data_IF_793478093903
#
_entry.id   IF_793478093903
#
_cell.length_a   1.000
_cell.length_b   1.000
_cell.length_c   1.000
_cell.angle_alpha   90.00
_cell.angle_beta   90.00
_cell.angle_gamma   90.00
#
_symmetry.space_group_name_H-M   'P 1'
#
loop_
_entity.id
_entity.type
_entity.pdbx_description
1 polymer ?
#
# COMPACT_ATOMS: atom_id res chain seq x y z
N UNK A 1 39.04 -2.65 2.30
CA UNK A 1 37.68 -2.28 2.28
C UNK A 1 37.04 -3.28 1.53
N UNK A 2 35.90 -4.17 1.68
CA UNK A 2 35.10 -5.49 1.83
C UNK A 2 34.70 -4.48 -0.01
N UNK A 3 34.41 -4.75 -0.95
CA UNK A 3 33.15 -4.54 -1.99
C UNK A 3 32.26 -4.90 -1.80
N UNK A 4 31.39 -3.94 -1.52
CA UNK A 4 29.71 -4.41 -1.20
C UNK A 4 29.69 -5.04 -2.73
N UNK A 5 29.26 -6.15 -2.53
CA UNK A 5 28.68 -6.70 -3.83
C UNK A 5 27.29 -7.86 -3.96
N UNK A 6 26.14 -7.32 -4.41
CA UNK A 6 25.13 -8.07 -4.56
C UNK A 6 24.59 -9.34 -5.23
N UNK A 7 24.41 -10.35 -5.08
CA UNK A 7 24.22 -11.88 -6.35
C UNK A 7 22.84 -11.08 -6.45
N UNK A 8 22.41 -11.41 -8.11
CA UNK A 8 21.24 -10.84 -8.72
C UNK A 8 21.37 -12.41 -9.74
N UNK A 9 19.46 -12.78 -10.12
CA UNK A 9 19.59 -13.53 -11.26
C UNK A 9 20.62 -13.13 -13.05
N UNK A 10 20.45 -11.96 -13.01
CA UNK A 10 21.96 -11.52 -13.68
C UNK A 10 23.02 -11.06 -13.74
N UNK A 11 23.76 -11.88 -12.49
CA UNK A 11 25.08 -11.71 -12.53
C UNK A 11 25.28 -10.83 -10.77
N UNK A 12 26.54 -10.60 -10.71
CA UNK A 12 26.82 -10.07 -9.41
C UNK A 12 27.13 -8.19 -9.81
N UNK A 13 26.43 -7.49 -8.57
CA UNK A 13 26.04 -6.12 -8.87
C UNK A 13 27.18 -5.45 -7.67
N UNK A 14 28.25 -4.60 -8.04
CA UNK A 14 29.42 -3.92 -7.45
C UNK A 14 28.55 -2.87 -6.90
N UNK A 15 28.14 -2.80 -5.49
CA UNK A 15 27.76 -1.55 -4.94
C UNK A 15 28.60 -0.02 -5.52
N UNK A 16 30.06 -0.12 -5.59
CA UNK A 16 30.83 0.79 -5.24
C UNK A 16 30.11 1.67 -7.01
N UNK A 17 30.28 0.53 -7.73
CA UNK A 17 30.10 1.29 -9.47
C UNK A 17 28.57 2.26 -9.69
N UNK A 18 28.06 1.96 -8.43
CA UNK A 18 26.34 2.82 -8.65
C UNK A 18 26.65 4.29 -7.71
N UNK A 19 27.61 4.25 -7.30
CA UNK A 19 28.27 5.58 -6.46
C UNK A 19 28.57 6.63 -7.40
N UNK A 20 27.91 8.29 -7.50
CA UNK A 20 27.96 8.90 -8.45
C UNK A 20 27.01 8.92 -9.75
N UNK A 21 26.14 7.68 -10.15
CA UNK A 21 25.58 7.53 -11.24
C UNK A 21 24.29 7.79 -10.63
N UNK A 22 23.56 8.74 -11.84
CA UNK A 22 22.20 9.47 -11.58
C UNK A 22 21.17 8.01 -11.68
N UNK A 23 20.15 8.56 -11.02
CA UNK A 23 18.87 7.73 -10.88
C UNK A 23 17.87 7.24 -12.45
N UNK A 24 18.27 6.63 -12.96
CA UNK A 24 17.41 5.92 -14.29
C UNK A 24 19.06 5.63 -14.63
N UNK A 25 19.58 5.51 -14.63
CA UNK A 25 20.95 4.77 -15.23
C UNK A 25 20.65 3.09 -15.47
N UNK A 26 21.20 3.36 -16.55
CA UNK A 26 20.90 1.55 -17.08
C UNK A 26 22.58 0.93 -15.83
N UNK A 27 22.84 0.21 -15.54
CA UNK A 27 23.30 -0.83 -15.23
C UNK A 27 24.24 -1.85 -15.52
N UNK A 28 25.19 -2.14 -15.89
CA UNK A 28 25.32 -3.56 -16.12
C UNK A 28 26.07 -4.18 -15.08
N UNK A 29 25.47 -5.64 -15.28
CA UNK A 29 26.01 -6.96 -14.07
C UNK A 29 27.18 -7.43 -15.17
N UNK A 30 27.51 -8.78 -14.24
CA UNK A 30 28.27 -9.83 -14.71
C UNK A 30 28.08 -10.52 -16.02
N UNK A 31 26.46 -10.36 -15.89
CA UNK A 31 25.34 -11.44 -16.96
C UNK A 31 24.09 -11.12 -17.79
N UNK A 32 23.94 -9.44 -17.40
CA UNK A 32 22.81 -8.81 -17.59
C UNK A 32 23.17 -7.27 -17.37
N UNK A 33 21.57 -6.64 -17.05
CA UNK A 33 21.52 -5.50 -16.36
C UNK A 33 20.35 -5.05 -16.17
N UNK A 34 20.81 -3.83 -15.15
CA UNK A 34 19.26 -2.97 -14.50
C UNK A 34 19.15 -2.02 -14.51
N UNK A 35 17.73 -0.97 -14.13
CA UNK A 35 18.12 0.60 -13.82
C UNK A 35 18.37 0.29 -12.39
N UNK A 36 18.48 1.59 -12.30
CA UNK A 36 18.67 2.58 -10.85
C UNK A 36 17.70 3.41 -10.67
N UNK A 37 16.64 3.06 -9.69
CA UNK A 37 15.32 3.44 -9.56
C UNK A 37 15.61 4.80 -8.66
N UNK A 38 14.89 5.36 -8.17
CA UNK A 38 14.79 6.29 -7.11
C UNK A 38 13.88 5.81 -6.09
N UNK A 39 14.33 5.78 -4.66
CA UNK A 39 13.47 4.92 -3.91
C UNK A 39 12.41 6.11 -3.59
N UNK A 40 10.90 5.23 -3.59
CA UNK A 40 9.99 6.14 -3.23
C UNK A 40 9.11 4.94 -2.39
N UNK A 41 7.96 5.34 -1.15
CA UNK A 41 7.71 4.65 -1.04
C UNK A 41 6.95 3.38 -1.02
N UNK A 42 6.18 3.70 -2.38
CA UNK A 42 5.50 2.74 -3.69
C UNK A 42 6.42 1.16 -4.02
N UNK A 43 8.06 1.81 -3.74
CA UNK A 43 9.22 0.85 -4.27
C UNK A 43 9.47 0.38 -3.17
N UNK A 44 9.54 0.78 -1.82
CA UNK A 44 9.68 0.47 -0.74
C UNK A 44 9.01 -0.58 -0.42
N UNK A 45 7.63 -0.25 -0.36
CA UNK A 45 6.41 -1.14 -0.16
C UNK A 45 6.55 -2.60 -0.79
N UNK A 46 7.17 -2.71 -1.90
CA UNK A 46 7.08 -3.78 -2.37
C UNK A 46 8.38 -4.74 -2.25
N UNK A 47 9.56 -3.68 -2.02
CA UNK A 47 11.06 -4.71 -1.51
C UNK A 47 10.94 -4.30 0.00
N UNK A 48 10.85 -4.03 1.19
CA UNK A 48 10.71 -3.69 2.38
C UNK A 48 10.97 -5.43 3.05
N UNK A 49 11.73 -5.27 4.03
CA UNK A 49 11.92 -6.76 4.43
C UNK A 49 10.26 -7.08 5.34
N UNK A 50 9.11 -8.12 4.60
CA UNK A 50 7.96 -8.29 5.67
C UNK A 50 8.79 -8.95 7.13
N UNK A 51 8.27 -7.92 8.31
CA UNK A 51 7.76 -8.33 9.80
C UNK A 51 6.59 -8.86 10.02
N UNK A 52 5.62 -7.73 9.40
CA UNK A 52 4.20 -8.10 9.43
C UNK A 52 3.46 -8.21 8.00
N UNK A 53 2.11 -8.83 8.15
CA UNK A 53 1.69 -8.28 7.03
C UNK A 53 1.31 -6.65 6.97
N UNK A 54 1.08 -6.35 5.67
CA UNK A 54 1.31 -4.56 5.64
C UNK A 54 -0.02 -4.39 4.51
N UNK A 55 -0.50 -2.98 4.52
CA UNK A 55 -0.57 -2.59 3.16
C UNK A 55 0.24 -2.38 2.02
N UNK A 56 -0.84 -2.20 1.12
CA UNK A 56 -0.32 -1.62 -0.35
C UNK A 56 -0.83 -0.58 -1.15
N UNK A 57 -0.03 -0.23 -2.17
CA UNK A 57 -0.81 0.76 -2.37
C UNK A 57 -1.94 1.52 -2.90
N UNK A 58 -2.66 0.65 -2.98
CA UNK A 58 -4.26 0.91 -3.40
C UNK A 58 -5.17 1.34 -2.27
N UNK A 59 -4.65 0.22 -0.74
CA UNK A 59 -5.51 0.98 0.47
C UNK A 59 -4.75 2.30 1.04
N UNK A 60 -3.14 1.83 0.82
CA UNK A 60 -2.35 3.28 1.67
C UNK A 60 -2.89 5.02 0.71
N UNK A 61 -3.29 4.61 -0.38
CA UNK A 61 -3.73 5.62 -1.33
C UNK A 61 -4.98 6.22 -0.98
N UNK A 62 -6.05 5.45 -0.61
CA UNK A 62 -7.45 5.69 0.28
C UNK A 62 -7.06 6.20 1.27
N UNK A 63 -6.79 5.76 2.23
CA UNK A 63 -6.14 5.98 3.27
C UNK A 63 -5.30 7.50 3.61
N UNK A 64 -4.63 7.66 2.79
CA UNK A 64 -3.76 9.44 2.80
C UNK A 64 -4.70 10.08 1.87
N UNK A 65 -5.84 9.35 1.44
CA UNK A 65 -6.60 10.81 0.66
C UNK A 65 -7.86 10.96 1.46
N UNK A 66 -7.86 10.09 2.20
CA UNK A 66 -9.76 9.93 2.93
C UNK A 66 -9.26 10.37 4.60
N UNK A 67 -8.09 10.39 4.96
CA UNK A 67 -7.25 10.99 6.36
C UNK A 67 -7.10 12.43 5.80
N UNK A 68 -7.05 13.05 4.67
CA UNK A 68 -6.21 14.41 4.16
C UNK A 68 -5.46 14.71 4.67
N UNK A 69 -4.61 13.83 4.47
CA UNK A 69 -3.07 13.84 4.70
C UNK A 69 -2.49 14.50 4.01
N UNK A 70 -1.81 15.78 4.45
CA UNK A 70 -1.22 16.56 3.61
C UNK A 70 0.10 17.47 4.32
N UNK A 71 0.74 18.04 3.37
CA UNK A 71 2.30 18.93 4.13
C UNK A 71 1.81 19.62 5.54
N UNK A 72 2.38 19.31 6.48
CA UNK A 72 2.50 19.92 7.86
C UNK A 72 1.29 18.65 9.32
N UNK A 73 0.72 18.04 8.11
CA UNK A 73 -0.22 17.18 9.11
C UNK A 73 0.42 16.19 10.38
N UNK A 74 -0.30 16.89 11.37
CA UNK A 74 0.75 15.69 12.50
C UNK A 74 -0.53 14.37 12.24
N UNK A 75 0.27 13.34 12.50
CA UNK A 75 -0.23 11.80 12.20
C UNK A 75 -0.24 11.14 13.64
N UNK A 76 -1.12 9.98 14.06
CA UNK A 76 -0.95 9.01 15.00
C UNK A 76 -1.14 7.85 14.11
N UNK A 77 0.04 6.68 14.18
CA UNK A 77 -0.37 5.46 13.29
C UNK A 77 -0.35 4.36 14.63
N UNK A 78 -0.92 3.55 14.55
CA UNK A 78 -0.40 2.82 15.85
C UNK A 78 -0.90 0.75 15.19
N UNK A 79 0.09 0.36 14.74
CA UNK A 79 0.25 -0.83 14.28
C UNK A 79 1.71 -0.24 13.53
N UNK A 80 2.55 0.01 14.27
CA UNK A 80 3.75 0.40 12.87
C UNK A 80 4.40 -0.34 11.86
N UNK A 81 4.17 -1.81 12.27
CA UNK A 81 4.30 -2.83 12.03
C UNK A 81 5.52 -3.21 11.21
N UNK A 82 5.94 -3.00 9.50
CA UNK A 82 6.95 -2.92 8.87
C UNK A 82 7.40 -1.98 8.41
N UNK A 83 6.16 -0.86 8.61
CA UNK A 83 6.64 0.63 8.44
C UNK A 83 6.66 0.72 6.52
N UNK A 84 6.06 0.18 6.22
CA UNK A 84 5.03 0.65 4.57
C UNK A 84 4.07 1.81 4.84
N UNK A 85 3.28 1.91 5.77
CA UNK A 85 1.80 3.07 5.49
C UNK A 85 3.08 4.23 5.85
N UNK A 86 4.01 3.89 7.30
CA UNK A 86 4.80 5.04 7.55
C UNK A 86 5.07 5.95 7.05
N UNK A 87 6.17 5.13 5.81
CA UNK A 87 6.88 5.86 4.46
C UNK A 87 6.01 6.65 4.02
N UNK A 88 4.56 5.95 3.38
CA UNK A 88 3.71 7.00 2.99
C UNK A 88 3.38 8.10 3.41
N UNK A 89 2.64 7.81 4.55
CA UNK A 89 2.28 9.43 5.49
C UNK A 89 3.67 10.33 5.53
N UNK A 90 4.89 9.79 5.96
CA UNK A 90 5.82 10.95 6.13
C UNK A 90 6.31 11.72 4.93
N UNK A 91 6.17 10.80 3.47
CA UNK A 91 6.16 11.92 2.20
C UNK A 91 5.07 12.72 2.07
N UNK A 92 3.97 12.38 2.91
CA UNK A 92 2.55 13.32 2.83
C UNK A 92 2.70 14.15 3.59
N UNK A 93 3.35 13.80 4.77
CA UNK A 93 3.09 15.25 5.77
C UNK A 93 4.39 16.51 5.56
N UNK A 94 5.73 15.82 5.06
CA UNK A 94 6.74 16.53 4.60
C UNK A 94 6.31 18.36 4.09
N UNK A 95 7.52 18.79 4.15
CA UNK A 95 8.46 18.68 5.22
C UNK A 95 8.09 19.47 6.94
N UNK A 96 7.18 19.67 7.06
CA UNK A 96 6.37 20.40 8.82
C UNK A 96 5.36 19.43 9.26
N UNK A 97 5.68 18.14 9.00
CA UNK A 97 4.23 17.10 9.34
C UNK A 97 5.33 16.37 10.33
N UNK A 98 4.26 15.33 11.21
CA UNK A 98 5.44 14.60 11.99
C UNK A 98 4.33 13.29 12.15
N UNK A 99 5.12 12.16 12.00
CA UNK A 99 4.73 10.75 12.08
C UNK A 99 4.38 10.59 13.77
N UNK A 100 3.74 10.50 14.74
CA UNK A 100 3.88 9.38 15.96
C UNK A 100 3.24 8.45 15.57
N UNK A 101 4.13 7.09 15.60
CA UNK A 101 3.87 5.87 15.44
C UNK A 101 4.23 5.23 16.29
N UNK A 102 3.19 3.85 17.00
CA UNK A 102 3.12 3.16 18.08
C UNK A 102 2.97 1.63 17.26
N UNK A 103 3.90 0.29 18.31
CA UNK A 103 4.19 -0.60 18.12
C UNK A 103 4.48 -1.51 19.60
N UNK A 104 3.14 -1.95 19.86
CA UNK A 104 3.64 -3.01 21.57
C UNK A 104 4.66 -3.99 21.23
N UNK A 105 5.44 -4.20 20.00
CA UNK A 105 6.83 -5.12 19.88
C UNK A 105 7.82 -4.17 19.95
N UNK A 106 8.56 -4.36 20.94
CA UNK A 106 9.94 -3.40 21.30
C UNK A 106 10.77 -3.96 20.33
N UNK A 107 10.89 -4.97 19.36
CA UNK A 107 12.14 -5.21 18.60
C UNK A 107 11.21 -4.58 17.19
N UNK A 108 10.59 -4.39 17.03
CA UNK A 108 9.66 -3.63 15.36
C UNK A 108 9.78 -1.93 15.45
N UNK A 109 9.94 -1.76 16.93
CA UNK A 109 10.20 -0.62 17.01
C UNK A 109 12.02 0.00 16.82
N UNK A 110 12.77 -0.88 17.31
CA UNK A 110 14.33 -0.73 17.19
C UNK A 110 14.46 -1.05 15.41
N UNK A 111 13.66 -2.05 15.01
CA UNK A 111 14.10 -2.50 13.29
C UNK A 111 13.73 -0.99 12.44
N UNK A 112 12.25 -0.68 13.03
CA UNK A 112 11.88 0.69 12.35
C UNK A 112 12.42 1.98 12.27
N UNK A 113 12.65 1.78 13.53
CA UNK A 113 13.66 3.37 13.72
C UNK A 113 14.62 3.19 13.56
N UNK A 114 15.29 2.56 13.11
CA UNK A 114 17.12 2.10 12.58
C UNK A 114 16.48 2.13 10.93
N UNK A 115 15.75 1.90 10.46
CA UNK A 115 15.16 2.33 8.87
C UNK A 115 14.79 3.41 8.82
N UNK A 116 14.23 4.19 9.69
CA UNK A 116 13.61 5.35 9.69
C UNK A 116 14.79 6.54 9.41
N UNK A 117 15.80 6.09 10.48
CA UNK A 117 17.45 6.88 10.64
C UNK A 117 18.53 6.83 8.69
N UNK A 118 18.56 5.39 8.70
CA UNK A 118 19.44 4.42 7.43
C UNK A 118 18.29 5.97 6.22
N UNK A 119 17.51 6.09 6.26
CA UNK A 119 16.70 6.63 4.63
C UNK A 119 16.54 7.87 5.20
N UNK A 120 16.93 8.92 6.31
CA UNK A 120 16.83 10.10 6.54
C UNK A 120 15.24 10.82 6.89
N UNK A 121 14.49 10.15 7.28
CA UNK A 121 13.28 10.12 8.06
C UNK A 121 12.98 10.72 9.38
N UNK A 122 13.95 10.65 10.29
CA UNK A 122 14.01 10.60 11.73
C UNK A 122 13.69 11.96 12.11
N UNK A 123 13.57 12.92 11.18
CA UNK A 123 13.23 14.09 11.61
C UNK A 123 11.49 14.75 11.64
N UNK A 124 11.16 13.70 10.55
CA UNK A 124 9.36 13.49 10.38
C UNK A 124 8.68 12.50 10.98
N UNK A 125 9.56 11.12 12.25
CA UNK A 125 8.70 10.47 12.46
C UNK A 125 9.09 9.95 14.08
N UNK A 126 8.69 9.61 15.12
CA UNK A 126 9.08 9.15 16.33
C UNK A 126 8.28 7.82 16.56
N UNK A 127 8.59 6.75 16.51
CA UNK A 127 8.38 5.93 16.77
C UNK A 127 8.70 5.30 18.09
N UNK A 128 7.43 4.60 18.93
CA UNK A 128 7.75 4.14 20.57
C UNK A 128 6.90 2.72 20.88
N UNK A 129 7.97 2.13 21.58
CA UNK A 129 7.20 1.05 22.19
C UNK A 129 6.15 1.48 23.21
N UNK A 130 4.73 0.78 22.75
CA UNK A 130 3.74 1.09 23.38
C UNK A 130 2.15 -0.05 23.18
N UNK A 131 1.35 -0.10 24.12
CA UNK A 131 0.14 -0.83 23.97
C UNK A 131 -0.67 0.18 23.38
N UNK A 132 -1.51 0.61 22.18
CA UNK A 132 -2.29 1.85 22.25
C UNK A 132 -3.84 1.34 22.71
N UNK A 133 -3.99 0.01 22.74
CA UNK A 133 -5.44 -0.02 23.13
C UNK A 133 -5.59 -0.21 25.23
N UNK A 134 -4.36 0.01 25.47
CA UNK A 134 -4.33 0.40 27.19
C UNK A 134 -3.67 1.37 27.57
N UNK A 135 -2.43 2.14 26.90
CA UNK A 135 -2.06 3.04 27.28
C UNK A 135 -2.22 4.69 26.11
N UNK A 136 -2.59 4.06 25.16
CA UNK A 136 -3.25 4.92 24.14
C UNK A 136 -2.20 5.84 23.76
N UNK A 137 -1.53 7.29 22.83
CA UNK A 137 -0.62 7.61 22.35
C UNK A 137 0.04 8.71 22.96
N UNK A 138 0.49 9.07 24.37
CA UNK A 138 1.41 10.32 24.88
C UNK A 138 0.75 11.32 24.03
N UNK A 139 -0.24 12.12 23.43
CA UNK A 139 -0.75 12.74 22.95
C UNK A 139 -2.02 13.40 23.13
N UNK A 140 -2.18 14.62 23.43
CA UNK A 140 -3.55 15.85 23.72
C UNK A 140 -3.72 15.78 22.85
N UNK A 141 -5.11 16.59 22.49
CA UNK A 141 -5.53 17.68 21.27
C UNK A 141 -4.36 18.36 20.34
N UNK A 142 -3.72 17.18 19.62
CA UNK A 142 -2.48 17.86 18.81
C UNK A 142 -2.35 16.98 16.88
N UNK A 143 -3.12 15.50 17.28
CA UNK A 143 -3.09 14.86 15.99
C UNK A 143 -4.22 15.35 14.81
N UNK A 144 -3.94 15.90 14.32
CA UNK A 144 -4.86 15.74 12.43
C UNK A 144 -5.44 14.56 12.04
N UNK A 145 -4.99 13.26 12.07
CA UNK A 145 -5.28 12.25 11.92
C UNK A 145 -4.90 10.85 12.58
N UNK A 146 -5.43 9.76 13.26
CA UNK A 146 -5.67 8.71 13.45
C UNK A 146 -5.66 7.72 12.79
N UNK A 147 -4.52 6.53 12.47
CA UNK A 147 -4.64 5.30 11.18
C UNK A 147 -4.43 4.30 12.20
N UNK A 148 -5.36 3.39 12.74
CA UNK A 148 -4.91 1.94 13.67
C UNK A 148 -4.97 0.63 12.37
N UNK A 149 -4.20 -0.03 12.29
CA UNK A 149 -3.83 -1.41 12.15
C UNK A 149 -4.02 -2.18 13.33
N UNK A 150 -5.04 -2.66 14.17
CA UNK A 150 -4.40 -3.33 15.32
C UNK A 150 -5.71 -4.50 15.43
N UNK A 151 -5.17 -5.56 16.03
CA UNK A 151 -6.39 -6.37 16.28
C UNK A 151 -7.61 -6.43 16.92
N UNK A 152 -8.11 -5.49 18.04
CA UNK A 152 -8.84 -5.02 18.73
C UNK A 152 -8.79 -3.11 18.77
N UNK A 153 -9.10 -2.39 17.23
CA UNK A 153 -9.21 -1.18 17.29
C UNK A 153 -9.82 -0.48 18.01
N UNK A 154 -11.40 -0.92 18.34
CA UNK A 154 -12.08 -0.59 19.24
C UNK A 154 -11.96 0.20 20.69
N UNK A 155 -10.99 -0.48 21.28
CA UNK A 155 -10.48 -0.41 22.64
C UNK A 155 -9.46 0.95 22.34
N UNK A 156 -8.89 1.21 21.00
CA UNK A 156 -8.19 2.71 21.00
C UNK A 156 -8.98 3.83 20.61
N UNK A 157 -10.22 3.42 20.60
CA UNK A 157 -11.06 4.79 19.78
C UNK A 157 -10.87 5.81 21.06
N UNK A 158 -11.19 5.51 22.36
CA UNK A 158 -11.04 6.74 23.37
C UNK A 158 -10.14 7.67 23.50
N UNK A 159 -9.00 6.57 23.57
CA UNK A 159 -7.32 6.87 23.13
C UNK A 159 -7.21 8.25 21.94
N UNK A 160 -7.99 7.43 20.74
CA UNK A 160 -7.93 8.56 19.42
C UNK A 160 -8.37 9.92 19.78
N UNK A 161 -9.66 9.67 20.65
CA UNK A 161 -10.40 10.56 20.93
C UNK A 161 -9.35 12.31 21.43
N UNK A 162 -8.60 11.45 22.56
CA UNK A 162 -7.85 12.24 23.45
C UNK A 162 -6.34 12.89 22.25
N UNK A 163 -5.99 12.55 21.39
CA UNK A 163 -5.08 12.62 20.56
C UNK A 163 -4.94 13.64 19.86
N UNK A 164 -6.68 13.58 19.12
CA UNK A 164 -7.28 13.96 17.87
C UNK A 164 -7.14 15.65 18.29
N UNK A 165 -7.27 16.84 17.69
CA UNK A 165 -7.44 18.28 17.81
C UNK A 165 -8.94 18.52 18.11
N UNK A 166 -9.34 19.12 18.94
CA UNK A 166 -10.37 19.45 19.49
C UNK A 166 -10.88 20.54 18.29
N UNK A 167 -9.99 21.19 17.33
CA UNK A 167 -10.85 21.65 16.07
C UNK A 167 -11.30 20.50 15.32
N UNK A 168 -10.96 19.52 15.28
CA UNK A 168 -11.43 18.56 14.26
C UNK A 168 -10.08 17.73 14.11
N UNK A 169 -10.88 16.08 13.25
CA UNK A 169 -10.38 15.58 12.55
C UNK A 169 -10.41 14.23 11.88
N UNK A 170 -9.19 13.62 11.49
CA UNK A 170 -9.87 11.96 10.94
C UNK A 170 -9.12 11.00 11.50
N UNK A 171 -10.46 10.34 11.49
CA UNK A 171 -9.79 8.13 12.04
C UNK A 171 -9.89 8.08 10.52
N UNK A 172 -8.79 6.48 10.55
CA UNK A 172 -9.03 5.32 9.40
C UNK A 172 -8.88 4.43 10.36
N UNK A 173 -9.50 3.37 10.32
CA UNK A 173 -9.23 1.87 10.75
C UNK A 173 -9.27 1.16 9.83
N UNK A 174 -8.46 -0.12 9.99
CA UNK A 174 -8.24 -1.47 9.03
C UNK A 174 -8.47 -2.54 9.42
N UNK A 175 -8.80 -3.60 9.25
CA UNK A 175 -10.00 -4.52 9.58
C UNK A 175 -9.82 -5.70 8.44
N UNK A 176 -9.74 -6.68 8.58
CA UNK A 176 -9.61 -7.73 7.88
C UNK A 176 -10.81 -8.41 8.38
N UNK A 177 -11.24 -8.62 9.42
CA UNK A 177 -12.49 -9.21 9.46
C UNK A 177 -14.20 -8.27 9.73
N UNK A 178 -14.97 -8.34 9.24
CA UNK A 178 -16.38 -7.69 8.78
C UNK A 178 -16.79 -7.40 10.60
N UNK A 179 -16.50 -8.62 11.68
CA UNK A 179 -16.84 -8.09 13.26
C UNK A 179 -16.32 -7.26 13.83
N UNK A 180 -14.84 -7.11 13.30
CA UNK A 180 -13.88 -6.06 13.53
C UNK A 180 -14.54 -4.76 13.43
N UNK A 181 -14.99 -4.60 12.34
CA UNK A 181 -15.28 -3.46 11.73
C UNK A 181 -16.72 -2.84 11.95
N UNK A 182 -17.54 -3.99 12.46
CA UNK A 182 -18.87 -3.45 13.33
C UNK A 182 -19.02 -3.40 14.68
N UNK A 183 -17.79 -3.82 15.17
CA UNK A 183 -17.54 -3.51 17.01
C UNK A 183 -16.78 -1.57 16.87
N UNK A 184 -15.89 -1.65 15.87
CA UNK A 184 -15.15 -0.49 15.90
C UNK A 184 -16.12 0.79 15.62
N UNK A 185 -17.27 0.48 14.38
CA UNK A 185 -18.13 1.41 13.98
C UNK A 185 -19.06 1.84 15.62
N UNK A 186 -19.17 0.83 15.98
CA UNK A 186 -19.82 1.15 17.68
C UNK A 186 -19.17 2.00 18.70
N UNK A 187 -18.16 1.51 18.81
CA UNK A 187 -17.49 2.60 19.61
C UNK A 187 -17.21 3.81 19.01
N UNK A 188 -16.94 3.78 17.50
CA UNK A 188 -17.05 5.44 17.28
C UNK A 188 -18.34 6.35 17.46
N UNK A 189 -19.11 5.45 17.29
CA UNK A 189 -20.56 6.18 17.71
C UNK A 189 -20.59 6.66 18.85
N UNK A 190 -20.02 5.67 19.73
CA UNK A 190 -20.67 5.74 21.32
C UNK A 190 -19.33 6.70 21.98
N UNK A 191 -18.42 6.85 20.80
CA UNK A 191 -17.48 7.81 21.17
C UNK A 191 -17.45 9.51 20.35
N UNK A 192 -18.99 9.47 19.75
CA UNK A 192 -19.20 10.68 19.24
C UNK A 192 -18.52 11.23 17.80
N UNK A 193 -18.04 10.17 17.63
CA UNK A 193 -17.52 10.18 15.82
C UNK A 193 -18.67 10.64 14.95
N UNK A 194 -18.39 11.19 13.75
CA UNK A 194 -19.35 11.57 12.41
C UNK A 194 -18.94 11.18 11.15
N UNK A 195 -19.92 10.83 10.64
CA UNK A 195 -19.86 10.70 8.93
C UNK A 195 -18.62 8.92 8.96
N UNK A 196 -19.30 7.86 9.64
CA UNK A 196 -18.40 6.73 9.71
C UNK A 196 -18.90 6.76 8.40
N UNK A 197 -17.78 5.66 7.70
CA UNK A 197 -17.84 5.14 6.36
C UNK A 197 -16.88 3.91 6.35
N UNK A 198 -17.41 2.78 5.78
CA UNK A 198 -16.36 1.08 5.98
C UNK A 198 -16.35 1.37 4.19
N UNK A 199 -15.18 1.47 3.23
CA UNK A 199 -14.74 1.15 2.22
C UNK A 199 -13.88 -0.24 2.21
N UNK A 200 -13.96 -1.01 0.73
CA UNK A 200 -12.75 -1.77 0.41
C UNK A 200 -12.49 -1.35 -0.86
N UNK A 201 -11.07 -1.92 -0.93
CA UNK A 201 -10.69 -1.22 -2.52
C UNK A 201 -9.97 -2.80 -2.98
N UNK A 202 -10.66 -2.69 -4.18
CA UNK A 202 -10.04 -3.87 -5.03
C UNK A 202 -9.41 -3.73 -6.62
N UNK A 203 -7.88 -3.79 -5.95
CA UNK A 203 -6.84 -3.59 -7.60
C UNK A 203 -7.42 -4.56 -8.38
N UNK A 204 -7.54 -3.93 -9.45
CA UNK A 204 -7.21 -5.07 -10.76
C UNK A 204 -6.08 -4.48 -12.31
N UNK A 205 -5.58 -5.35 -12.27
CA UNK A 205 -3.61 -5.28 -12.77
C UNK A 205 -4.66 -5.54 -14.62
N UNK A 206 -4.13 -4.88 -15.72
CA UNK A 206 -4.21 -5.46 -16.68
C UNK A 206 -3.30 -5.20 -17.14
N UNK A 207 -3.02 -6.38 -18.27
CA UNK A 207 -1.72 -6.91 -18.97
C UNK A 207 -1.89 -6.59 -20.79
N UNK A 208 -0.82 -5.28 -21.00
CA UNK A 208 -1.13 -4.83 -22.43
C UNK A 208 -0.47 -6.23 -23.31
N UNK A 209 -1.20 -7.03 -23.94
CA UNK A 209 -0.78 -7.96 -25.04
C UNK A 209 -1.60 -7.49 -26.34
N UNK A 210 -0.40 -7.84 -27.62
CA UNK A 210 -0.87 -8.64 -28.68
C UNK A 210 -1.44 -9.83 -28.73
N UNK A 211 -2.86 -10.08 -29.38
CA UNK A 211 -3.40 -11.49 -29.75
C UNK A 211 -3.90 -11.61 -30.98
N UNK A 212 -3.57 -12.77 -31.39
CA UNK A 212 -4.19 -12.78 -32.79
C UNK A 212 -5.16 -13.90 -32.54
N UNK A 213 -6.58 -13.35 -33.02
CA UNK A 213 -7.73 -14.50 -33.10
C UNK A 213 -8.14 -15.05 -34.63
N UNK A 214 -8.10 -16.48 -34.47
CA UNK A 214 -8.08 -17.24 -35.65
C UNK A 214 -8.95 -16.86 -36.40
N UNK A 215 -9.46 -16.60 -37.93
CA UNK A 215 -10.46 -16.05 -38.47
C UNK A 215 -11.74 -17.43 -38.73
N UNK A 216 -12.70 -17.06 -38.33
CA UNK A 216 -13.58 -17.99 -38.05
C UNK A 216 -14.41 -18.74 -39.60
N UNK A 217 -13.61 -18.25 -40.46
CA UNK A 217 -14.18 -19.07 -41.98
C UNK A 217 -14.26 -20.29 -42.11
N UNK A 218 -13.41 -21.10 -40.82
CA UNK A 218 -13.06 -22.55 -41.19
C UNK A 218 -14.11 -23.53 -40.45
N UNK A 219 -14.85 -23.15 -39.85
CA UNK A 219 -16.05 -23.63 -39.69
C UNK A 219 -17.32 -24.19 -40.31
N UNK A 220 -16.98 -24.58 -41.57
CA UNK A 220 -18.02 -25.06 -42.69
C UNK A 220 -18.50 -26.40 -41.83
N UNK A 221 -19.45 -26.35 -41.13
CA UNK A 221 -20.31 -27.56 -41.09
C UNK A 221 -20.66 -27.94 -41.75
N UNK A 222 -19.62 -29.16 -42.37
CA UNK A 222 -19.64 -29.87 -43.48
C UNK A 222 -20.40 -30.94 -42.69
N UNK A 223 -21.52 -31.31 -42.88
CA UNK A 223 -22.19 -32.57 -43.02
C UNK A 223 -22.24 -33.34 -44.41
N UNK A 224 -20.75 -33.89 -44.24
CA UNK A 224 -20.15 -34.70 -45.09
C UNK A 224 -21.32 -35.97 -45.92
N UNK A 225 -22.31 -35.93 -46.75
CA UNK A 225 -22.63 -36.58 -47.08
C UNK A 225 -21.01 -37.26 -48.20
N UNK A 226 -19.84 -38.22 -48.24
CA UNK A 226 -19.27 -38.25 -48.72
C UNK A 226 -19.37 -39.13 -50.45
N UNK A 227 -18.92 -38.08 -50.93
CA UNK A 227 -18.14 -39.00 -51.89
C UNK A 227 -16.87 -37.85 -52.69
N UNK A 228 -15.93 -39.21 -52.63
CA UNK A 228 -14.61 -38.77 -53.56
C UNK A 228 -14.28 -37.89 -54.39
N UNK A 229 -13.65 -36.57 -53.98
CA UNK A 229 -12.28 -36.23 -55.41
C UNK A 229 -11.56 -34.78 -54.61
N UNK A 230 -10.68 -35.32 -54.97
CA UNK A 230 -9.52 -33.98 -55.41
C UNK A 230 -9.14 -33.24 -54.34
N UNK A 231 -7.95 -33.45 -53.27
CA UNK A 231 -6.84 -32.86 -52.94
C UNK A 231 -6.11 -32.17 -53.41
N UNK A 232 -6.54 -30.31 -53.58
CA UNK A 232 -5.46 -29.70 -54.37
C UNK A 232 -5.06 -29.01 -53.29
N UNK A 233 -3.38 -28.82 -53.31
CA UNK A 233 -2.85 -27.77 -52.12
C UNK A 233 -2.84 -26.60 -52.23
N UNK A 234 -3.56 -26.22 -51.41
CA UNK A 234 -3.27 -24.33 -51.43
C UNK A 234 -3.34 -23.71 -50.10
N UNK A 235 -1.99 -24.22 -49.34
CA UNK A 235 -1.72 -23.77 -47.69
C UNK A 235 -1.11 -22.47 -47.72
N UNK A 236 -1.95 -21.43 -48.65
CA UNK A 236 -1.77 -19.69 -47.96
C UNK A 236 -2.36 -19.93 -46.42
N UNK A 237 -1.32 -19.44 -45.27
CA UNK A 237 -1.29 -19.50 -43.94
C UNK A 237 -2.68 -18.24 -43.65
N UNK A 238 -3.56 -18.36 -43.71
CA UNK A 238 -4.62 -16.80 -43.58
C UNK A 238 -4.15 -16.55 -41.99
N UNK A 239 -3.08 -15.35 -42.08
CA UNK A 239 -2.39 -14.51 -40.63
C UNK A 239 -4.09 -14.17 -39.79
N UNK A 240 -4.18 -15.38 -39.15
CA UNK A 240 -5.63 -14.63 -38.28
C UNK A 240 -5.30 -12.57 -37.83
N UNK A 241 -6.38 -12.69 -37.26
CA UNK A 241 -6.55 -10.22 -36.93
C UNK A 241 -5.90 -10.49 -36.04
N UNK A 242 -4.97 -9.22 -36.15
CA UNK A 242 -3.98 -9.30 -34.90
C UNK A 242 -4.91 -7.94 -34.08
N UNK A 243 -4.95 -7.86 -32.85
CA UNK A 243 -5.44 -6.78 -32.10
C UNK A 243 -4.16 -6.39 -30.61
N UNK A 244 -4.39 -5.42 -30.06
CA UNK A 244 -3.78 -5.00 -28.63
C UNK A 244 -5.36 -4.94 -28.01
N UNK A 245 -4.78 -6.14 -26.95
CA UNK A 245 -5.75 -6.28 -25.82
C UNK A 245 -5.38 -6.42 -24.71
N UNK A 246 -6.09 -5.26 -23.64
CA UNK A 246 -5.81 -5.47 -22.31
C UNK A 246 -6.61 -6.84 -21.25
N UNK A 247 -6.01 -7.56 -21.29
CA UNK A 247 -6.60 -8.95 -20.42
C UNK A 247 -5.82 -8.47 -18.42
N UNK A 248 -7.30 -9.27 -18.13
CA UNK A 248 -6.67 -9.15 -16.52
C UNK A 248 -5.46 -10.52 -16.23
N UNK A 249 -4.71 -10.33 -15.19
CA UNK A 249 -4.36 -10.83 -14.34
C UNK A 249 -5.17 -12.25 -14.10
N UNK A 250 -4.58 -13.79 -14.53
CA UNK A 250 -5.04 -14.88 -14.12
C UNK A 250 -5.48 -14.89 -12.51
N UNK A 251 -4.71 -14.06 -12.16
CA UNK A 251 -4.54 -14.39 -10.07
C UNK A 251 -4.64 -12.92 -9.91
N UNK A 252 -5.90 -12.34 -9.00
CA UNK A 252 -5.75 -11.12 -8.20
C UNK A 252 -5.90 -11.29 -6.94
N UNK A 253 -5.15 -10.11 -6.35
CA UNK A 253 -5.55 -10.82 -4.47
C UNK A 253 -6.96 -10.27 -4.52
N UNK A 254 -7.65 -10.60 -3.45
CA UNK A 254 -8.67 -11.43 -3.45
C UNK A 254 -9.30 -9.93 -1.97
N UNK A 255 -9.39 -9.92 -0.73
CA UNK A 255 -9.88 -9.43 0.03
C UNK A 255 -8.44 -9.07 0.96
N UNK A 256 -8.16 -7.59 1.39
CA UNK A 256 -6.95 -7.25 2.10
C UNK A 256 -7.76 -6.60 3.50
N UNK A 257 -8.76 -6.09 3.43
CA UNK A 257 -9.53 -5.41 5.05
C UNK A 257 -10.43 -4.14 4.60
N UNK A 258 -11.30 -4.42 5.45
CA UNK A 258 -12.42 -3.20 5.50
C UNK A 258 -11.65 -2.21 6.20
N UNK A 259 -11.62 -0.85 5.15
CA UNK A 259 -11.10 0.13 5.63
C UNK A 259 -12.28 1.71 6.62
N UNK A 260 -12.15 1.33 7.49
CA UNK A 260 -13.58 2.38 7.93
C UNK A 260 -13.20 4.06 8.84
N UNK A 261 -13.63 4.81 8.19
CA UNK A 261 -13.41 6.45 8.38
C UNK A 261 -14.24 6.86 9.08
N UNK A 262 -13.95 8.18 10.03
CA UNK A 262 -15.06 8.96 10.37
C UNK A 262 -14.12 10.34 10.54
N UNK A 263 -14.98 10.76 11.23
CA UNK A 263 -14.84 12.63 11.22
C UNK A 263 -14.80 12.67 12.85
N UNK A 264 -13.90 13.30 13.42
CA UNK A 264 -14.25 13.72 15.21
C UNK A 264 -14.33 15.21 14.85
N UNK A 265 -15.60 15.70 15.32
CA UNK A 265 -16.27 17.04 14.95
C UNK A 265 -15.29 18.16 15.92
N UNK A 266 -15.14 19.49 15.35
CA UNK A 266 -14.62 20.74 15.76
C UNK A 266 -15.56 20.61 17.13
N UNK A 267 -15.11 20.75 18.71
CA UNK A 267 -15.27 20.81 19.82
C UNK A 267 -15.93 22.11 19.74
N UNK A 268 -16.75 22.64 20.10
CA UNK A 268 -17.64 24.32 20.39
C UNK A 268 -17.16 24.51 21.57
N UNK A 269 -15.80 25.25 21.66
CA UNK A 269 -15.81 25.83 23.58
C UNK A 269 -17.32 26.48 23.34
N UNK A 270 -18.39 26.02 23.92
CA UNK A 270 -19.33 26.88 24.42
C UNK A 270 -19.18 27.08 26.00
N UNK A 271 -18.02 27.87 26.32
CA UNK A 271 -18.12 28.53 27.44
C UNK A 271 -19.56 29.19 27.61
N UNK A 272 -20.32 28.59 28.32
CA UNK A 272 -21.71 29.40 28.87
C UNK A 272 -21.35 30.31 30.20
#
# INVERSE_FOLDING_TARGET
MVENIFQTAYGALKVQELVGKKFGHKVQFSRGWGYLLHPTPELWTLNLLHRTQILYTPDISLIVMQLDLKAGSIVVESGTGSGSLSHAIIRAIAPTGHLHTFDFHQQRVEIVTKEFFDHGLEMFVTAKQRDACKDGFDLEDTADAVFLDLPNPWLAISHAVKALKNSGGRICTFSPCIEQTQKTCEALVANGFKCIETMECLQREFQVKNITLPDVDDYNFSFSHTTDKDCEEGKGKKEGRKFRALLPALQMAGHTGYLTFATWPRQSNVQI
#
